data_IF_426467363561
#
_entry.id   IF_426467363561
#
_cell.length_a   1.000
_cell.length_b   1.000
_cell.length_c   1.000
_cell.angle_alpha   90.00
_cell.angle_beta   90.00
_cell.angle_gamma   90.00
#
_symmetry.space_group_name_H-M   'P 1'
#
loop_
_entity.id
_entity.type
_entity.pdbx_description
1 polymer ?
#
# COMPACT_ATOMS: atom_id res chain seq x y z
N UNK A 1 -8.75 7.44 -7.93
CA UNK A 1 -7.39 7.16 -7.02
C UNK A 1 -7.51 7.83 -5.32
N UNK A 2 -7.54 9.58 -6.30
CA UNK A 2 -7.88 10.34 -5.41
C UNK A 2 -8.44 10.18 -4.00
N UNK A 3 -9.72 10.02 -4.76
CA UNK A 3 -10.28 9.69 -3.27
C UNK A 3 -9.90 8.65 -2.53
N UNK A 4 -9.39 7.95 -3.00
CA UNK A 4 -8.90 6.43 -2.16
C UNK A 4 -8.13 6.87 -1.12
N UNK A 5 -6.84 7.44 -1.92
CA UNK A 5 -5.66 8.57 -0.83
C UNK A 5 -6.03 9.54 0.33
N UNK A 6 -6.92 10.17 -0.31
CA UNK A 6 -7.56 11.20 0.90
C UNK A 6 -8.42 10.15 2.17
N UNK A 7 -9.02 9.14 2.00
CA UNK A 7 -10.04 8.21 2.81
C UNK A 7 -8.48 7.60 3.40
N UNK A 8 -7.60 7.06 2.85
CA UNK A 8 -6.70 6.58 3.49
C UNK A 8 -5.58 7.41 4.66
N UNK A 9 -5.25 8.40 3.90
CA UNK A 9 -4.75 9.42 5.15
C UNK A 9 -5.85 10.11 6.21
N UNK A 10 -7.01 10.47 5.76
CA UNK A 10 -7.79 10.36 7.41
C UNK A 10 -8.29 9.50 8.17
N UNK A 11 -8.51 8.39 7.83
CA UNK A 11 -9.43 7.45 8.52
C UNK A 11 -8.14 6.34 8.95
N UNK A 12 -7.24 6.19 8.37
CA UNK A 12 -6.43 5.11 8.54
C UNK A 12 -4.97 5.29 8.72
N UNK A 13 -4.53 6.34 8.66
CA UNK A 13 -2.15 6.74 8.09
C UNK A 13 -2.22 7.38 9.64
N UNK A 14 -2.78 7.85 10.45
CA UNK A 14 -2.22 8.11 12.00
C UNK A 14 -2.46 7.58 13.06
N UNK A 15 -3.84 7.03 13.05
CA UNK A 15 -4.14 5.92 13.94
C UNK A 15 -3.65 4.99 13.50
N UNK A 16 -3.69 4.50 12.50
CA UNK A 16 -3.30 2.42 12.13
C UNK A 16 -1.60 2.49 12.15
N UNK A 17 -1.16 3.60 11.86
CA UNK A 17 0.82 3.70 12.02
C UNK A 17 1.16 4.05 13.99
N UNK A 18 -0.05 4.62 14.48
CA UNK A 18 0.21 4.41 15.91
C UNK A 18 0.08 3.21 16.55
N UNK A 19 -0.88 2.49 16.29
CA UNK A 19 -1.51 1.39 17.02
C UNK A 19 -0.45 0.08 16.40
N UNK A 20 0.62 0.85 15.71
CA UNK A 20 1.59 -0.55 15.89
C UNK A 20 2.47 -0.58 17.10
N UNK A 21 2.68 0.99 17.51
CA UNK A 21 3.60 1.18 18.46
C UNK A 21 2.58 1.10 20.14
N UNK A 22 1.36 1.24 19.51
CA UNK A 22 0.78 1.08 21.05
C UNK A 22 -0.01 -0.46 21.06
N UNK A 23 0.84 -1.06 20.12
CA UNK A 23 0.63 -3.10 20.21
C UNK A 23 -1.20 -3.19 20.12
N UNK A 24 -1.70 -2.75 19.57
CA UNK A 24 -3.16 -2.69 19.74
C UNK A 24 -3.88 -3.49 18.53
N UNK A 25 -4.35 -4.50 18.65
CA UNK A 25 -5.22 -5.66 17.74
C UNK A 25 -5.86 -4.43 16.44
N UNK A 26 -6.29 -3.19 16.80
CA UNK A 26 -6.67 -2.35 16.16
C UNK A 26 -5.38 -2.09 14.50
N UNK A 27 -4.32 -2.39 14.65
CA UNK A 27 -3.50 -2.26 13.29
C UNK A 27 -3.82 -3.18 12.38
N UNK A 28 -4.68 -4.38 12.79
CA UNK A 28 -4.78 -5.54 11.72
C UNK A 28 -5.87 -4.40 10.97
N UNK A 29 -6.75 -3.26 11.43
CA UNK A 29 -7.70 -2.66 10.20
C UNK A 29 -6.76 -2.27 9.04
N UNK A 30 -5.46 -2.23 9.03
CA UNK A 30 -5.04 -1.29 7.76
C UNK A 30 -5.05 -2.52 6.56
N UNK A 31 -5.55 -3.90 6.63
CA UNK A 31 -5.00 -4.69 5.60
C UNK A 31 -6.53 -4.44 4.77
N UNK A 32 -7.94 -3.76 5.23
CA UNK A 32 -9.14 -3.61 4.42
C UNK A 32 -8.74 -1.95 3.98
N UNK A 33 -7.88 -1.17 4.51
CA UNK A 33 -7.44 -0.01 3.27
C UNK A 33 -6.52 -0.70 2.28
N UNK A 34 -5.82 -1.51 2.96
CA UNK A 34 -5.02 -2.20 1.85
C UNK A 34 -5.60 -2.29 0.45
N UNK A 35 -6.29 -3.05 0.77
CA UNK A 35 -7.11 -3.87 -0.48
C UNK A 35 -7.89 -3.24 -1.01
N UNK A 36 -8.26 -1.75 -0.52
CA UNK A 36 -8.82 -0.82 -1.52
C UNK A 36 -8.05 -0.40 -2.10
N UNK A 37 -6.71 0.03 -2.32
CA UNK A 37 -5.75 0.47 -2.47
C UNK A 37 -5.46 0.13 -3.61
N UNK A 38 -5.15 -1.52 -3.32
CA UNK A 38 -4.19 -2.39 -4.12
C UNK A 38 -5.45 -2.25 -5.38
N UNK A 39 -6.94 -2.72 -5.37
CA UNK A 39 -7.98 -3.22 -6.23
C UNK A 39 -8.28 -1.26 -6.76
N UNK A 40 -7.50 -0.21 -6.14
CA UNK A 40 -7.67 0.84 -7.20
C UNK A 40 -6.26 0.66 -8.17
N UNK A 41 -5.05 0.65 -7.56
CA UNK A 41 -4.24 0.41 -8.57
C UNK A 41 -4.31 -1.02 -9.64
N UNK A 42 -5.11 -1.89 -9.32
CA UNK A 42 -5.17 -2.89 -10.12
C UNK A 42 -6.36 -2.68 -11.25
N UNK A 43 -7.27 -1.89 -11.14
CA UNK A 43 -8.13 -0.53 -11.92
C UNK A 43 -7.74 -0.36 -13.31
N UNK A 44 -6.46 0.45 -12.51
CA UNK A 44 -5.83 0.65 -13.61
C UNK A 44 -4.25 -0.05 -14.44
N UNK A 45 -3.99 -1.04 -13.69
CA UNK A 45 -3.11 -1.49 -14.57
C UNK A 45 -3.32 -2.48 -15.65
N UNK A 46 -2.35 -2.14 -17.00
CA UNK A 46 -2.45 -2.56 -18.50
C UNK A 46 -3.28 -3.93 -17.66
N UNK A 47 -4.08 -4.10 -19.26
CA UNK A 47 -4.91 -5.54 -19.12
C UNK A 47 -4.27 -6.40 -19.04
N UNK A 48 -4.49 -7.45 -18.09
CA UNK A 48 -4.16 -8.82 -17.55
C UNK A 48 -2.12 -8.70 -16.93
N UNK A 49 -2.11 -7.89 -16.72
CA UNK A 49 -0.02 -7.46 -15.85
C UNK A 49 -0.53 -7.72 -14.24
N UNK A 50 0.02 -8.41 -13.80
CA UNK A 50 -0.07 -8.77 -12.03
C UNK A 50 0.97 -7.56 -11.99
N UNK A 51 0.71 -7.12 -10.83
CA UNK A 51 2.11 -6.58 -10.01
C UNK A 51 3.21 -7.33 -9.71
N UNK A 52 4.23 -6.30 -9.65
CA UNK A 52 5.65 -6.49 -9.63
C UNK A 52 6.00 -8.08 -8.31
N UNK A 53 6.85 -8.73 -8.32
CA UNK A 53 6.73 -9.88 -7.57
C UNK A 53 7.11 -9.24 -6.13
N UNK A 54 7.96 -8.14 -5.94
CA UNK A 54 8.47 -7.72 -4.40
C UNK A 54 6.93 -7.27 -3.86
N UNK A 55 6.16 -6.70 -4.90
CA UNK A 55 4.84 -5.88 -4.29
C UNK A 55 4.05 -7.12 -4.08
N UNK A 56 3.84 -7.84 -4.71
CA UNK A 56 3.50 -9.05 -4.61
C UNK A 56 3.44 -9.75 -2.97
N UNK A 57 5.00 -10.20 -2.83
CA UNK A 57 5.34 -10.74 -1.78
C UNK A 57 5.23 -9.85 -0.44
N UNK A 58 5.08 -8.59 -0.52
CA UNK A 58 4.68 -7.26 0.50
C UNK A 58 2.88 -7.65 0.74
N UNK A 59 2.35 -7.79 -0.38
CA UNK A 59 0.61 -8.01 0.09
C UNK A 59 0.81 -9.00 0.33
N UNK A 60 1.15 -10.66 -0.05
CA UNK A 60 1.36 -11.60 1.08
C UNK A 60 1.50 -11.62 1.92
N UNK A 61 2.71 -11.02 2.65
CA UNK A 61 2.93 -10.81 3.86
C UNK A 61 2.11 -10.21 5.02
N UNK A 62 1.16 -8.98 4.14
CA UNK A 62 0.42 -8.01 5.19
C UNK A 62 -0.92 -7.90 5.15
N UNK A 63 -1.42 -8.97 4.42
CA UNK A 63 -2.98 -8.88 4.23
C UNK A 63 -3.39 -10.46 4.32
N UNK A 64 -5.48 -10.71 4.71
CA UNK A 64 -5.51 -12.02 4.75
C UNK A 64 -4.94 -12.16 6.51
N UNK A 65 -4.31 -11.78 7.37
CA UNK A 65 -3.89 -11.95 8.66
C UNK A 65 -5.09 -11.92 9.65
N UNK A 66 -4.98 -13.01 10.91
CA UNK A 66 -5.98 -12.46 11.71
C UNK A 66 -4.91 -12.59 13.11
N UNK A 67 -6.35 -11.85 13.75
CA UNK A 67 -5.38 -11.46 15.09
C UNK A 67 -5.73 -12.59 16.19
N UNK A 68 -4.26 -13.25 17.05
CA UNK A 68 -4.44 -14.06 17.92
C UNK A 68 -3.86 -13.30 18.82
N UNK A 69 -4.24 -13.96 20.33
CA UNK A 69 -3.54 -13.23 21.57
C UNK A 69 -2.21 -13.17 21.70
N UNK A 70 -1.49 -14.36 20.94
CA UNK A 70 -0.05 -15.37 21.04
C UNK A 70 0.67 -14.33 19.77
N UNK A 71 -0.14 -13.32 19.11
CA UNK A 71 0.90 -12.49 18.37
C UNK A 71 1.59 -11.41 19.19
N UNK A 72 0.87 -11.00 20.54
CA UNK A 72 1.80 -10.25 20.75
C UNK A 72 2.68 -10.38 21.71
N UNK A 73 3.07 -11.53 21.54
CA UNK A 73 4.57 -12.21 21.93
C UNK A 73 5.73 -11.97 20.88
N UNK A 74 4.95 -12.10 19.71
CA UNK A 74 5.66 -11.78 18.12
C UNK A 74 5.61 -10.55 17.87
N UNK A 75 5.40 -9.42 18.42
CA UNK A 75 4.46 -8.50 17.49
C UNK A 75 5.15 -7.50 16.59
N UNK A 76 6.45 -7.77 16.34
CA UNK A 76 7.12 -6.90 15.15
C UNK A 76 7.09 -7.96 14.50
N UNK A 77 6.99 -9.14 14.53
CA UNK A 77 6.92 -10.22 13.12
C UNK A 77 5.62 -9.92 12.81
N UNK A 78 4.80 -9.95 13.19
CA UNK A 78 2.53 -10.10 13.19
C UNK A 78 2.44 -8.86 12.45
N UNK A 79 2.82 -7.96 12.82
CA UNK A 79 1.90 -6.51 12.77
C UNK A 79 2.93 -5.72 12.06
N UNK A 80 4.23 -5.81 11.77
CA UNK A 80 5.06 -5.01 10.49
C UNK A 80 4.71 -4.80 9.34
N UNK A 81 4.36 -6.68 9.00
CA UNK A 81 4.32 -6.71 7.53
C UNK A 81 2.89 -6.22 7.17
N UNK A 82 1.94 -6.05 8.14
CA UNK A 82 0.70 -5.16 7.73
C UNK A 82 0.63 -3.75 7.70
N UNK A 83 2.19 -3.29 8.49
CA UNK A 83 2.48 -1.79 8.15
C UNK A 83 2.82 -1.76 6.52
N UNK A 84 3.74 -2.17 6.90
CA UNK A 84 4.66 -2.58 5.47
C UNK A 84 3.64 -2.65 4.16
N UNK A 85 3.05 -3.25 3.58
CA UNK A 85 1.53 -3.52 2.94
C UNK A 85 0.68 -2.31 2.79
N UNK A 86 0.82 -1.71 3.59
CA UNK A 86 -0.48 -0.59 3.95
C UNK A 86 0.49 0.55 3.59
N UNK A 87 1.88 1.11 4.15
CA UNK A 87 2.36 2.28 3.39
C UNK A 87 2.85 1.94 1.74
N UNK A 88 2.93 0.68 1.86
CA UNK A 88 3.78 0.60 0.11
C UNK A 88 2.45 0.97 -0.73
N UNK A 89 1.41 0.09 -0.35
CA UNK A 89 0.11 0.21 -1.35
C UNK A 89 -0.20 1.98 -1.27
N UNK A 90 -0.27 2.27 -0.13
CA UNK A 90 -0.41 4.23 0.02
C UNK A 90 0.63 4.82 -0.63
N UNK A 91 1.94 4.20 -1.29
CA UNK A 91 2.64 4.91 -1.60
C UNK A 91 2.46 4.81 -3.14
N UNK A 92 2.09 3.70 -3.44
CA UNK A 92 1.79 3.54 -5.27
C UNK A 92 0.36 4.61 -5.60
N UNK A 93 -0.47 4.43 -4.51
CA UNK A 93 -1.75 5.13 -5.02
C UNK A 93 -0.92 7.13 -4.92
N UNK A 94 -0.25 7.39 -3.73
CA UNK A 94 0.39 8.64 -3.43
C UNK A 94 0.78 8.96 -5.46
N UNK A 95 1.53 7.73 -5.52
CA UNK A 95 2.57 8.44 -6.81
C UNK A 95 1.52 7.95 -8.19
N UNK A 96 0.51 7.20 -8.36
CA UNK A 96 -0.16 6.97 -8.88
C UNK A 96 -1.12 8.68 -9.45
N UNK A 97 -1.99 9.41 -8.20
CA UNK A 97 -2.28 10.75 -7.99
C UNK A 97 -1.53 11.63 -8.77
N UNK A 98 -0.25 11.78 -8.28
CA UNK A 98 0.90 13.09 -8.11
C UNK A 98 1.06 13.30 -9.83
N UNK A 99 1.00 12.27 -10.51
CA UNK A 99 1.74 11.92 -12.00
C UNK A 99 0.46 11.87 -12.75
N UNK A 100 -0.58 11.68 -12.30
CA UNK A 100 -1.47 11.66 -12.95
C UNK A 100 -1.85 13.24 -13.62
N UNK A 101 -1.52 14.33 -12.54
CA UNK A 101 -1.89 15.76 -13.22
C UNK A 101 -0.51 16.26 -13.80
N UNK A 102 0.46 15.49 -14.04
CA UNK A 102 1.19 15.67 -14.50
C UNK A 102 0.56 16.98 -16.38
N UNK A 103 1.30 17.85 -16.62
CA UNK A 103 0.50 18.61 -17.88
C UNK A 103 1.54 18.27 -19.22
N UNK A 104 2.73 18.08 -18.91
CA UNK A 104 3.80 17.83 -19.54
C UNK A 104 4.46 16.09 -19.19
N UNK A 105 4.94 15.23 -20.74
CA UNK A 105 6.10 14.37 -20.35
C UNK A 105 7.32 15.44 -19.99
N UNK A 106 7.70 15.23 -18.86
CA UNK A 106 9.09 15.37 -18.46
C UNK A 106 10.23 14.67 -19.05
N UNK A 107 11.75 15.68 -19.79
CA UNK A 107 12.39 15.31 -20.15
C UNK A 107 13.42 14.26 -19.66
N UNK A 108 13.44 13.69 -18.57
CA UNK A 108 13.82 12.86 -17.57
C UNK A 108 12.69 11.92 -16.73
N UNK A 109 12.59 11.16 -16.61
CA UNK A 109 11.67 10.36 -16.34
C UNK A 109 11.66 10.46 -14.80
N UNK A 110 11.01 10.66 -14.32
CA UNK A 110 10.49 11.12 -12.78
C UNK A 110 10.71 9.53 -12.16
N UNK A 111 11.56 9.84 -10.82
CA UNK A 111 11.29 8.22 -9.66
C UNK A 111 9.90 7.99 -9.41
N UNK A 112 9.04 8.49 -8.96
CA UNK A 112 8.02 7.83 -8.94
C UNK A 112 7.30 7.51 -9.76
N UNK A 113 6.84 8.04 -11.01
CA UNK A 113 6.62 7.23 -12.82
C UNK A 113 7.49 6.33 -12.35
N UNK A 114 8.92 6.03 -12.74
CA UNK A 114 9.65 5.02 -12.75
C UNK A 114 8.92 3.82 -11.87
N UNK A 115 8.71 4.04 -10.38
CA UNK A 115 8.10 3.25 -9.37
C UNK A 115 6.90 2.72 -10.19
N UNK A 116 5.81 3.53 -10.69
CA UNK A 116 4.73 2.77 -11.36
C UNK A 116 4.87 1.76 -12.73
N UNK A 117 6.08 2.12 -13.36
CA UNK A 117 6.27 1.39 -14.43
C UNK A 117 7.04 0.03 -13.83
N UNK A 118 7.82 0.10 -12.69
CA UNK A 118 7.95 -1.33 -11.54
C UNK A 118 7.02 -1.99 -11.64
N UNK A 119 6.35 -1.05 -10.69
CA UNK A 119 5.01 -1.76 -10.26
C UNK A 119 4.49 -2.75 -11.20
N UNK A 120 3.89 -2.04 -12.49
CA UNK A 120 3.57 -3.20 -13.66
C UNK A 120 3.85 -3.85 -14.62
N UNK A 121 5.72 -4.06 -13.89
CA UNK A 121 6.25 -4.74 -14.96
C UNK A 121 7.05 -3.79 -16.24
N UNK A 122 6.58 -3.03 -17.03
CA UNK A 122 7.21 -1.98 -17.45
C UNK A 122 8.27 -1.55 -17.81
N UNK A 123 9.19 -1.31 -16.92
CA UNK A 123 10.53 -0.96 -16.95
C UNK A 123 11.45 -1.91 -17.18
#
# INVERSE_FOLDING_TARGET
MRRVLENANRECYEDGIYRYYDQSLKVFSLQEQTKAMVNALAAIAPEGLPFCALFGEILQQGTGCEFSLADNEHWPERAAPIVQAFLHARYFVEMAVKYAEMAELPGLLPSGWAALLCLYGLR
#
